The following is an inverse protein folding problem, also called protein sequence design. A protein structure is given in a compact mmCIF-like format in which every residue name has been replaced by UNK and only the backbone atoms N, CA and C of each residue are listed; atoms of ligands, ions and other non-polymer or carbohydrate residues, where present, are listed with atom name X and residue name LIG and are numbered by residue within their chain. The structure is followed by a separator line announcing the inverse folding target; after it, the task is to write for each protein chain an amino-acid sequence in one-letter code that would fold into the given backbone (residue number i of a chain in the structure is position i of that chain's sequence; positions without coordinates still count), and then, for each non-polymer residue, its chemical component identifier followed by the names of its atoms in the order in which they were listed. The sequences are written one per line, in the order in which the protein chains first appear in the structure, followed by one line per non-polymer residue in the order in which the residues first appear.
data_IF_073874975620
#
_entry.id   IF_073874975620
#
_cell.length_a   1.000
_cell.length_b   1.000
_cell.length_c   1.000
_cell.angle_alpha   90.00
_cell.angle_beta   90.00
_cell.angle_gamma   90.00
#
_symmetry.space_group_name_H-M   'P 1'
#
loop_
_entity.id
_entity.type
_entity.pdbx_description
1 polymer ?
#
# COMPACT_ATOMS: atom_id res chain seq x y z
N UNK A 1 -6.08 -15.25 -14.26
CA UNK A 1 -4.93 -15.94 -13.60
C UNK A 1 -4.98 -14.90 -12.59
N UNK A 2 -4.56 -15.55 -11.76
CA UNK A 2 -4.06 -14.06 -10.25
C UNK A 2 -2.13 -14.68 -10.10
N UNK A 3 -1.82 -13.62 -10.01
CA UNK A 3 -0.13 -13.92 -9.29
C UNK A 3 0.04 -13.29 -8.12
N UNK A 4 1.04 -13.84 -7.52
CA UNK A 4 1.59 -12.88 -6.18
C UNK A 4 2.65 -12.41 -6.22
N UNK A 5 3.09 -11.39 -5.93
CA UNK A 5 4.17 -10.68 -5.59
C UNK A 5 5.13 -10.71 -4.28
N UNK A 6 6.24 -11.41 -4.34
CA UNK A 6 6.70 -11.05 -3.05
C UNK A 6 8.20 -9.99 -2.70
N UNK A 7 7.66 -8.64 -2.51
CA UNK A 7 9.16 -8.06 -2.41
C UNK A 7 10.32 -8.09 -1.15
N UNK A 8 11.08 -8.32 -1.18
CA UNK A 8 11.66 -9.27 0.37
C UNK A 8 13.24 -8.57 0.12
N UNK A 9 14.11 -8.45 1.43
CA UNK A 9 15.17 -7.65 1.28
C UNK A 9 15.00 -6.73 1.79
N UNK A 10 16.83 -5.86 2.04
CA UNK A 10 16.88 -4.50 3.26
C UNK A 10 17.37 -3.49 2.43
N UNK A 11 17.07 -3.55 0.31
CA UNK A 11 16.66 -2.70 0.20
C UNK A 11 15.89 -1.46 0.34
N UNK A 12 15.70 -0.35 0.12
CA UNK A 12 14.85 0.58 -0.12
C UNK A 12 13.71 0.59 -1.52
N UNK A 13 12.25 0.64 -1.73
CA UNK A 13 11.74 0.44 -2.17
C UNK A 13 10.60 -0.49 -2.36
N UNK A 14 10.66 -1.40 -1.63
CA UNK A 14 9.19 -2.35 -1.57
C UNK A 14 8.07 -2.04 -1.80
N UNK A 15 7.80 -1.09 -0.66
CA UNK A 15 6.81 -0.31 -0.06
C UNK A 15 6.45 0.57 -1.38
N UNK A 16 7.48 1.17 -2.82
CA UNK A 16 7.21 1.93 -3.26
C UNK A 16 7.06 0.98 -4.56
N UNK A 17 7.45 -0.36 -4.74
CA UNK A 17 6.60 -0.89 -6.20
C UNK A 17 5.26 -1.50 -5.79
N UNK A 18 4.76 -1.62 -4.27
CA UNK A 18 3.82 -2.61 -3.99
C UNK A 18 2.30 -1.15 -4.16
N UNK A 19 3.08 -0.09 -3.90
CA UNK A 19 2.40 0.99 -4.55
C UNK A 19 1.95 1.20 -6.16
N UNK A 20 3.29 1.03 -6.58
CA UNK A 20 3.37 1.72 -7.90
C UNK A 20 2.07 0.66 -8.62
N UNK A 21 1.79 -0.79 -8.34
CA UNK A 21 1.44 -2.08 -8.44
C UNK A 21 -0.22 -1.68 -8.46
N UNK A 22 -0.58 -1.13 -7.32
CA UNK A 22 -1.66 -0.33 -6.88
C UNK A 22 -2.24 0.87 -7.78
N UNK A 23 -1.17 1.90 -8.09
CA UNK A 23 -1.65 2.84 -9.16
C UNK A 23 -1.88 1.97 -10.40
N UNK A 24 -1.09 1.31 -11.12
CA UNK A 24 -1.34 0.65 -12.35
C UNK A 24 -2.39 0.19 -12.67
N UNK A 25 -2.94 -0.57 -11.22
CA UNK A 25 -4.23 -1.21 -11.27
C UNK A 25 -5.27 -0.54 -10.94
N UNK A 26 -5.39 0.35 -10.25
CA UNK A 26 -6.21 1.34 -10.50
C UNK A 26 -6.62 2.40 -12.04
N UNK A 27 -5.18 2.49 -12.33
CA UNK A 27 -5.41 3.10 -14.08
C UNK A 27 -5.63 2.38 -14.58
N UNK A 28 -6.07 0.83 -14.68
CA UNK A 28 -6.76 0.24 -14.95
C UNK A 28 -8.31 -0.11 -15.06
N UNK A 29 -9.02 0.01 -13.90
CA UNK A 29 -10.43 0.53 -13.41
C UNK A 29 -10.69 -0.13 -12.42
N UNK A 30 -9.49 -0.96 -11.81
CA UNK A 30 -9.65 -1.97 -11.14
C UNK A 30 -9.58 -0.95 -9.69
N UNK A 31 -9.94 -1.76 -8.31
CA UNK A 31 -10.54 -1.64 -7.09
C UNK A 31 -9.33 -1.92 -6.41
N UNK A 32 -8.41 -1.35 -5.64
CA UNK A 32 -7.40 -1.73 -4.50
C UNK A 32 -7.47 -1.68 -3.25
N UNK A 33 -7.20 -2.77 -2.56
CA UNK A 33 -7.38 -2.94 -0.78
C UNK A 33 -5.88 -3.03 -0.68
N UNK A 34 -5.31 -1.80 0.31
CA UNK A 34 -3.82 -1.80 1.07
C UNK A 34 -3.85 -2.21 2.62
N UNK A 35 -3.42 -3.28 2.92
CA UNK A 35 -2.86 -3.13 4.51
C UNK A 35 -1.95 -2.96 4.60
N UNK A 36 -1.65 -2.10 6.02
CA UNK A 36 -0.08 -1.83 6.82
C UNK A 36 -0.30 -2.39 8.27
N UNK A 37 0.93 -2.82 8.18
CA UNK A 37 0.68 -3.67 9.60
C UNK A 37 1.68 -2.87 10.99
N UNK A 38 3.04 -2.86 10.32
CA UNK A 38 4.08 -1.75 11.11
C UNK A 38 4.61 -0.52 10.98
N UNK A 39 3.78 0.20 10.70
CA UNK A 39 4.41 1.68 10.03
C UNK A 39 3.76 2.55 10.73
N UNK A 40 3.81 2.98 11.83
CA UNK A 40 2.77 4.07 12.65
C UNK A 40 3.48 5.80 11.68
N UNK A 41 4.14 5.21 11.02
CA UNK A 41 4.56 6.55 9.95
C UNK A 41 3.95 7.33 8.89
N UNK A 42 3.01 8.02 8.54
CA UNK A 42 2.34 8.60 7.49
C UNK A 42 3.15 9.10 6.19
N UNK A 43 3.42 7.65 5.62
CA UNK A 43 3.58 8.71 4.11
C UNK A 43 3.16 9.02 3.34
N UNK A 44 3.52 10.02 2.52
CA UNK A 44 3.26 11.26 2.05
C UNK A 44 2.32 10.47 0.69
N UNK A 45 2.78 9.19 0.00
CA UNK A 45 1.52 8.64 -0.60
C UNK A 45 0.54 8.06 -0.51
N UNK A 46 0.39 7.61 0.77
CA UNK A 46 -0.70 7.14 1.41
C UNK A 46 -1.47 8.38 1.79
N UNK A 47 -0.98 9.11 2.18
CA UNK A 47 -1.98 10.43 2.36
C UNK A 47 -2.28 11.31 1.05
N UNK A 48 -1.52 10.76 0.24
CA UNK A 48 -2.64 11.25 -1.28
C UNK A 48 -3.76 10.46 -1.76
N UNK A 49 -3.08 9.47 -1.82
CA UNK A 49 -4.04 8.01 -2.21
C UNK A 49 -5.38 8.33 -1.62
N UNK A 50 -5.50 8.25 -0.15
CA UNK A 50 -6.65 8.34 0.51
C UNK A 50 -7.15 9.64 0.14
N UNK A 51 -7.13 10.38 -0.19
CA UNK A 51 -7.64 12.34 -0.54
C UNK A 51 -8.02 12.40 -1.27
N UNK A 52 -7.17 11.16 -2.51
CA UNK A 52 -7.33 11.82 -4.21
C UNK A 52 -7.71 10.52 -5.34
N UNK A 53 -7.93 9.22 -4.29
CA UNK A 53 -8.03 8.11 -5.00
C UNK A 53 -8.68 7.29 -4.62
N UNK A 54 -10.29 7.49 -4.39
CA UNK A 54 -11.13 6.82 -4.01
C UNK A 54 -11.27 5.08 -4.11
N UNK A 55 -10.51 4.72 -5.40
CA UNK A 55 -10.88 3.05 -5.55
C UNK A 55 -9.61 2.56 -4.99
N UNK A 56 -8.43 2.91 -4.17
CA UNK A 56 -7.84 2.41 -3.44
C UNK A 56 -8.55 2.84 -1.69
N UNK A 57 -8.65 1.94 -0.97
CA UNK A 57 -9.41 1.72 0.31
C UNK A 57 -8.07 1.13 1.14
N UNK A 58 -7.69 2.05 2.16
CA UNK A 58 -6.22 1.97 3.24
C UNK A 58 -7.22 1.53 4.36
N UNK A 59 -5.98 0.66 5.04
CA UNK A 59 -6.28 0.06 6.70
C UNK A 59 -5.04 -0.72 6.96
N UNK A 60 -5.05 0.90 8.37
CA UNK A 60 -3.41 0.67 9.05
C UNK A 60 -4.26 -0.58 10.28
N UNK A 61 -3.02 -1.77 10.31
CA UNK A 61 -3.72 -2.57 11.26
C UNK A 61 -1.96 -2.62 12.29
N UNK A 62 -2.38 -1.67 12.94
CA UNK A 62 -0.78 -1.59 13.80
C UNK A 62 -1.08 -0.83 15.10
N UNK A 63 -2.06 -1.11 15.51
CA UNK A 63 -2.39 -0.52 17.24
C UNK A 63 -1.10 -0.53 18.30
N UNK A 64 -0.30 0.79 18.58
CA UNK A 64 0.41 1.25 19.85
C UNK A 64 1.25 -0.14 20.59
N UNK A 65 1.27 -1.11 20.00
CA UNK A 65 2.16 -2.23 20.95
C UNK A 65 2.18 -3.08 19.90
N UNK A 66 3.76 -3.17 19.87
CA UNK A 66 4.27 -4.50 19.79
C UNK A 66 5.39 -4.67 20.76
N UNK A 67 4.79 -5.58 21.48
CA UNK A 67 5.94 -6.02 22.35
C UNK A 67 7.54 -5.69 22.37
#
# INVERSE_FOLDING_TARGET
MSYVHLYTGNGKGKTTAAIGLALRAVGAGRRVYIAQFVKGQRYGEIAYIDRRIPTITTHRYGSQCFI
#
